data_IF_236053158717
#
_entry.id   IF_236053158717
#
_cell.length_a   1.000
_cell.length_b   1.000
_cell.length_c   1.000
_cell.angle_alpha   90.00
_cell.angle_beta   90.00
_cell.angle_gamma   90.00
#
_symmetry.space_group_name_H-M   'P 1'
#
loop_
_entity.id
_entity.type
_entity.pdbx_description
1 polymer ?
#
# COMPACT_ATOMS: atom_id res chain seq x y z
N UNK A 1 11.21 10.88 17.06
CA UNK A 1 10.17 10.59 16.06
C UNK A 1 10.18 9.01 15.88
N UNK A 2 9.40 8.16 15.65
CA UNK A 2 8.95 6.53 15.24
C UNK A 2 9.21 6.51 13.21
N UNK A 3 10.09 5.54 13.46
CA UNK A 3 9.64 5.75 11.90
C UNK A 3 8.51 5.27 11.16
N UNK A 4 7.18 4.13 11.43
CA UNK A 4 6.22 4.22 11.15
C UNK A 4 5.61 5.85 11.17
N UNK A 5 5.58 6.36 11.74
CA UNK A 5 4.96 7.72 11.82
C UNK A 5 5.06 8.82 10.44
N UNK A 6 6.52 8.40 10.64
CA UNK A 6 6.90 9.63 8.87
C UNK A 6 6.40 8.46 8.16
N UNK A 7 6.11 7.01 7.99
CA UNK A 7 6.34 6.68 6.47
C UNK A 7 4.96 6.70 6.03
N UNK A 8 4.07 6.76 6.99
CA UNK A 8 2.69 5.74 7.51
C UNK A 8 1.90 7.11 7.38
N UNK A 9 2.14 7.64 8.31
CA UNK A 9 1.03 8.76 9.29
C UNK A 9 1.19 10.20 8.45
N UNK A 10 2.13 10.40 7.88
CA UNK A 10 2.73 11.80 7.41
C UNK A 10 2.01 11.55 6.21
N UNK A 11 2.76 9.93 5.22
CA UNK A 11 1.49 10.63 3.89
C UNK A 11 0.27 10.59 3.40
N UNK A 12 -0.62 9.87 4.91
CA UNK A 12 -1.89 9.76 4.94
C UNK A 12 -2.10 11.10 5.72
N UNK A 13 -1.95 12.27 6.17
CA UNK A 13 -1.70 13.30 6.17
C UNK A 13 -1.91 14.20 5.43
N UNK A 14 -0.89 14.39 4.43
CA UNK A 14 -0.76 14.92 3.25
C UNK A 14 -1.52 14.73 2.44
N UNK A 15 -1.98 13.32 2.35
CA UNK A 15 -3.20 12.98 1.30
C UNK A 15 -4.76 13.70 1.64
N UNK A 16 -5.33 13.60 2.74
CA UNK A 16 -6.39 14.32 3.39
C UNK A 16 -6.17 16.05 3.09
N UNK A 17 -4.83 16.44 3.11
CA UNK A 17 -4.31 18.10 2.54
C UNK A 17 -4.58 18.05 0.96
N UNK A 18 -4.20 17.16 0.42
CA UNK A 18 -4.41 17.32 -1.20
C UNK A 18 -5.79 17.06 -1.72
N UNK A 19 -6.67 16.08 -0.58
CA UNK A 19 -8.18 15.92 -1.12
C UNK A 19 -8.68 17.30 -0.92
N UNK A 20 -8.50 18.07 -0.12
CA UNK A 20 -8.87 19.84 0.26
C UNK A 20 -8.65 20.56 -1.18
N UNK A 21 -7.24 20.06 -1.53
CA UNK A 21 -6.54 21.36 -2.60
C UNK A 21 -6.93 20.47 -4.13
N UNK A 22 -7.99 19.75 -3.94
CA UNK A 22 -8.67 18.64 -5.34
C UNK A 22 -8.78 19.57 -6.27
N UNK A 23 -9.33 20.89 -6.25
CA UNK A 23 -10.01 21.31 -7.34
C UNK A 23 -8.50 22.01 -8.11
N UNK A 24 -7.70 22.28 -7.56
CA UNK A 24 -6.21 22.67 -7.62
C UNK A 24 -5.31 21.16 -8.51
N UNK A 25 -5.64 20.71 -9.30
CA UNK A 25 -5.46 19.42 -10.07
C UNK A 25 -3.68 19.49 -10.57
N UNK A 26 -3.23 20.68 -11.20
CA UNK A 26 -1.43 20.22 -11.38
C UNK A 26 -1.12 20.93 -10.34
N UNK A 27 -1.64 21.37 -9.46
CA UNK A 27 -0.41 21.65 -7.86
C UNK A 27 -0.75 20.47 -7.18
N UNK A 28 -1.44 19.81 -6.98
CA UNK A 28 -1.92 18.77 -6.41
C UNK A 28 -1.03 17.38 -6.91
N UNK A 29 -0.89 17.41 -8.03
CA UNK A 29 0.61 16.76 -8.62
C UNK A 29 2.11 17.09 -8.56
N UNK A 30 2.27 18.01 -8.41
CA UNK A 30 3.40 18.78 -8.26
C UNK A 30 3.81 18.37 -6.72
N UNK A 31 2.82 18.79 -6.00
CA UNK A 31 3.25 18.80 -4.58
C UNK A 31 3.20 16.73 -4.02
N UNK A 32 2.12 16.70 -4.58
CA UNK A 32 2.25 14.59 -4.44
C UNK A 32 3.42 13.95 -4.89
N UNK A 33 3.66 14.12 -6.17
CA UNK A 33 4.75 13.72 -6.59
C UNK A 33 6.62 14.17 -6.24
N UNK A 34 6.60 15.16 -5.42
CA UNK A 34 7.45 15.87 -5.17
C UNK A 34 7.72 15.21 -3.81
N UNK A 35 6.78 15.38 -2.98
CA UNK A 35 6.43 14.65 -1.71
C UNK A 35 6.84 13.28 -2.01
N UNK A 36 6.36 12.38 -2.58
CA UNK A 36 6.87 11.03 -2.46
C UNK A 36 8.24 10.98 -2.92
N UNK A 37 8.80 11.88 -4.04
CA UNK A 37 10.43 11.81 -4.14
C UNK A 37 11.35 12.08 -3.01
N UNK A 38 10.74 13.12 -2.18
CA UNK A 38 10.93 13.59 -1.02
C UNK A 38 10.89 12.40 0.03
N UNK A 39 10.42 11.21 0.33
CA UNK A 39 9.95 10.81 1.30
C UNK A 39 10.93 9.32 1.01
N UNK A 40 10.73 9.28 -0.33
CA UNK A 40 12.10 7.81 -1.02
C UNK A 40 13.52 8.50 -0.63
N UNK A 41 13.90 9.59 -1.07
CA UNK A 41 15.34 10.05 -0.61
C UNK A 41 15.44 10.11 1.07
N UNK A 42 14.40 10.76 1.11
CA UNK A 42 14.60 10.56 3.30
C UNK A 42 14.94 8.95 3.54
N UNK A 43 13.97 7.97 2.71
CA UNK A 43 14.39 6.25 3.42
C UNK A 43 15.79 5.77 3.11
N UNK A 44 16.12 6.52 2.08
CA UNK A 44 17.54 5.89 1.26
C UNK A 44 18.82 6.85 2.02
N UNK A 45 18.19 7.63 2.78
CA UNK A 45 19.64 8.23 3.89
C UNK A 45 19.32 7.90 5.12
N UNK A 46 18.35 8.08 6.22
CA UNK A 46 17.67 8.15 7.36
C UNK A 46 18.26 7.02 7.98
N UNK A 47 19.06 6.67 8.76
CA UNK A 47 19.27 5.31 9.37
C UNK A 47 18.04 5.66 10.31
N UNK A 48 17.48 3.78 11.07
CA UNK A 48 16.59 3.54 11.73
C UNK A 48 17.48 3.00 12.97
N UNK A 49 16.82 3.26 13.99
CA UNK A 49 17.91 2.96 15.52
C UNK A 49 19.23 3.69 15.44
N UNK A 50 19.66 4.04 14.71
CA UNK A 50 20.81 4.98 15.45
C UNK A 50 20.58 6.24 15.54
N UNK A 51 21.60 7.19 16.51
CA UNK A 51 21.62 8.47 16.71
C UNK A 51 22.38 9.50 15.67
N UNK A 52 21.24 10.19 14.93
CA UNK A 52 22.31 10.96 14.16
C UNK A 52 22.29 12.85 14.92
N UNK A 53 23.82 12.37 14.97
CA UNK A 53 24.31 13.90 15.35
C UNK A 53 24.17 15.03 13.97
N UNK A 54 24.01 15.47 14.44
CA UNK A 54 23.56 17.32 13.29
C UNK A 54 23.99 18.39 14.12
N UNK A 55 25.43 18.79 14.56
CA UNK A 55 25.59 19.75 15.51
C UNK A 55 24.81 19.55 16.51
N UNK A 56 23.91 20.55 17.03
CA UNK A 56 23.07 20.99 18.65
C UNK A 56 21.80 20.28 18.36
N UNK A 57 21.37 19.18 17.28
CA UNK A 57 20.46 18.09 17.42
C UNK A 57 20.55 17.00 17.03
N UNK A 58 20.49 16.52 18.38
CA UNK A 58 20.02 14.78 18.33
C UNK A 58 18.94 14.12 18.33
N UNK A 59 18.51 13.85 16.91
CA UNK A 59 17.26 13.30 16.50
C UNK A 59 17.97 11.56 15.96
N UNK A 60 17.06 10.93 16.65
CA UNK A 60 16.82 9.40 16.46
C UNK A 60 15.43 8.81 16.21
N UNK A 61 15.73 8.00 14.78
CA UNK A 61 13.74 7.72 14.70
C UNK A 61 14.26 6.42 15.22
N UNK A 62 12.80 5.73 16.12
CA UNK A 62 12.76 4.43 16.86
C UNK A 62 11.70 3.91 15.95
N UNK A 63 12.49 2.48 15.36
CA UNK A 63 11.47 1.68 14.51
C UNK A 63 10.35 1.21 14.80
N UNK A 64 9.77 1.41 16.16
CA UNK A 64 8.90 0.84 16.59
C UNK A 64 7.47 1.92 16.89
N UNK A 65 6.45 1.56 16.62
CA UNK A 65 4.90 2.15 17.03
C UNK A 65 4.24 1.28 17.72
N UNK A 66 3.37 1.81 18.72
CA UNK A 66 2.11 0.78 19.07
C UNK A 66 1.06 1.78 19.13
N UNK A 67 0.20 1.30 18.16
CA UNK A 67 -1.21 2.26 17.98
C UNK A 67 -2.27 1.01 18.69
N UNK A 68 -3.23 1.24 19.44
CA UNK A 68 -4.46 0.23 19.75
C UNK A 68 -3.77 -1.08 19.96
N UNK A 69 -2.97 -1.46 20.78
CA UNK A 69 -1.98 -2.97 21.23
C UNK A 69 -1.45 -3.36 20.07
N UNK A 70 -1.01 -3.15 18.94
CA UNK A 70 -1.00 -3.22 17.48
C UNK A 70 0.41 -2.48 17.43
N UNK A 71 1.41 -3.14 17.24
CA UNK A 71 3.35 -3.03 16.85
C UNK A 71 3.32 -2.35 15.62
N UNK A 72 3.61 -1.45 15.36
CA UNK A 72 4.21 -1.44 14.08
C UNK A 72 5.77 -1.01 13.81
N UNK A 73 6.44 -1.82 13.36
CA UNK A 73 7.86 -2.53 13.04
C UNK A 73 8.93 -2.00 12.17
N UNK A 74 9.18 -0.89 11.44
CA UNK A 74 9.92 -0.64 10.58
C UNK A 74 11.62 -0.95 10.51
N UNK A 75 12.54 -2.01 10.02
CA UNK A 75 13.90 -1.91 10.41
C UNK A 75 14.75 -1.33 9.26
N UNK A 76 15.78 -1.41 9.18
CA UNK A 76 16.73 -1.12 7.61
C UNK A 76 16.64 -1.39 6.59
N UNK A 77 16.75 -2.99 6.57
CA UNK A 77 16.03 -3.91 5.47
C UNK A 77 14.65 -3.47 4.89
N UNK A 78 13.87 -2.85 5.63
CA UNK A 78 12.35 -2.36 4.64
C UNK A 78 12.72 -1.01 3.81
N UNK A 79 13.53 -0.35 4.28
CA UNK A 79 13.91 0.85 3.43
C UNK A 79 14.06 1.31 1.95
N UNK A 80 14.54 0.20 1.59
CA UNK A 80 15.00 0.11 0.27
C UNK A 80 13.26 -0.24 -0.74
N UNK A 81 12.85 -0.96 0.00
CA UNK A 81 11.22 -1.70 -0.29
C UNK A 81 10.21 -0.17 0.07
N UNK A 82 10.69 0.82 0.73
CA UNK A 82 9.80 2.08 0.80
C UNK A 82 10.06 2.44 0.17
N UNK A 83 11.43 3.21 -0.39
CA UNK A 83 12.06 4.18 -1.47
C UNK A 83 11.56 3.28 -2.85
N UNK A 84 11.53 2.36 -3.25
CA UNK A 84 11.03 1.96 -4.22
C UNK A 84 9.27 2.24 -4.22
N UNK A 85 8.45 2.15 -3.30
CA UNK A 85 7.38 2.47 -3.50
C UNK A 85 6.78 3.56 -3.51
N UNK A 86 7.08 4.37 -3.41
CA UNK A 86 7.47 6.15 -3.17
C UNK A 86 7.59 6.73 -4.70
N UNK A 87 9.06 5.67 -5.21
CA UNK A 87 9.70 6.55 -6.21
C UNK A 87 8.78 5.83 -7.68
N UNK A 88 8.43 4.58 -7.16
CA UNK A 88 6.99 4.62 -8.19
C UNK A 88 5.48 4.84 -8.52
N UNK A 89 5.67 5.80 -6.99
CA UNK A 89 4.13 6.57 -7.00
C UNK A 89 4.14 7.61 -6.93
N UNK A 90 5.77 8.24 -7.25
CA UNK A 90 5.69 9.44 -8.00
C UNK A 90 6.51 9.62 -9.43
N UNK A 91 6.64 8.40 -9.67
CA UNK A 91 6.69 8.37 -11.56
C UNK A 91 4.73 8.26 -12.14
N UNK A 92 4.43 7.34 -10.97
CA UNK A 92 2.80 6.95 -11.71
C UNK A 92 1.99 8.91 -11.46
N UNK A 93 2.55 9.37 -10.35
CA UNK A 93 1.74 10.61 -10.63
C UNK A 93 2.53 11.79 -11.34
N UNK A 94 3.41 11.71 -11.84
CA UNK A 94 4.34 12.22 -13.14
C UNK A 94 3.55 12.20 -13.97
N UNK A 95 3.80 10.76 -14.63
CA UNK A 95 2.89 10.24 -15.69
C UNK A 95 1.17 10.38 -16.25
N UNK A 96 0.46 10.85 -14.85
CA UNK A 96 -0.62 11.25 -14.61
C UNK A 96 -0.62 12.72 -15.45
N UNK A 97 -0.21 13.50 -15.86
CA UNK A 97 -0.10 14.98 -15.16
C UNK A 97 -0.90 15.29 -16.58
N UNK A 98 -1.09 14.82 -17.97
CA UNK A 98 -1.88 15.15 -18.76
C UNK A 98 -2.98 14.34 -18.74
N UNK A 99 -3.34 13.58 -17.95
CA UNK A 99 -5.02 12.51 -17.95
C UNK A 99 -5.04 12.89 -16.26
N UNK A 100 -5.23 14.30 -16.00
CA UNK A 100 -5.73 14.38 -14.22
C UNK A 100 -7.56 14.80 -14.39
N UNK A 101 -8.23 13.19 -15.03
CA UNK A 101 -9.56 13.81 -15.38
C UNK A 101 -10.06 14.07 -14.15
N UNK A 102 -9.74 12.72 -12.83
CA UNK A 102 -10.41 12.41 -11.78
C UNK A 102 -9.80 13.53 -10.33
N UNK A 103 -10.02 14.04 -9.74
CA UNK A 103 -9.49 14.95 -8.80
C UNK A 103 -9.32 14.63 -7.73
N UNK A 104 -9.69 13.25 -7.54
CA UNK A 104 -9.37 12.01 -6.70
C UNK A 104 -8.32 11.47 -6.46
N UNK A 105 -7.58 11.36 -7.59
CA UNK A 105 -6.50 10.40 -7.95
C UNK A 105 -5.05 10.33 -7.65
N UNK A 106 -4.96 11.50 -7.34
CA UNK A 106 -3.85 11.78 -6.06
C UNK A 106 -3.45 11.34 -4.47
N UNK A 107 -4.70 11.96 -3.79
CA UNK A 107 -4.73 12.05 -2.94
C UNK A 107 -5.20 10.62 -2.36
N UNK A 108 -5.91 9.93 -3.06
CA UNK A 108 -5.92 8.17 -3.29
C UNK A 108 -5.19 7.42 -3.73
N UNK A 109 -4.57 7.50 -4.34
CA UNK A 109 -3.09 6.59 -4.49
C UNK A 109 -1.91 7.06 -3.44
N UNK A 110 -1.44 8.23 -2.36
CA UNK A 110 -0.75 8.41 -1.63
C UNK A 110 -1.38 7.93 -0.10
N UNK A 111 -2.62 7.53 -0.31
CA UNK A 111 -3.00 6.58 0.43
C UNK A 111 -3.19 5.17 0.87
N UNK A 112 -3.07 4.71 -0.55
CA UNK A 112 -2.43 3.11 -1.41
C UNK A 112 -1.25 2.97 -0.51
N UNK A 113 -0.53 3.70 -1.16
CA UNK A 113 1.23 3.86 -0.56
C UNK A 113 1.11 4.02 0.73
N UNK A 114 0.84 4.67 1.40
CA UNK A 114 0.63 4.63 3.10
C UNK A 114 0.29 3.44 3.81
N UNK A 115 -0.83 3.10 2.95
CA UNK A 115 -1.69 1.77 3.44
C UNK A 115 -1.07 0.05 3.15
N UNK A 116 0.00 0.09 2.03
CA UNK A 116 0.95 -0.67 1.56
C UNK A 116 2.23 -0.63 2.64
N UNK A 117 2.65 0.20 2.83
CA UNK A 117 3.61 0.67 3.95
C UNK A 117 3.44 0.26 5.32
N UNK A 118 1.96 0.67 5.96
CA UNK A 118 1.21 -0.12 7.22
C UNK A 118 1.40 -1.29 7.46
N UNK A 119 0.89 -1.92 5.98
CA UNK A 119 0.69 -3.53 5.86
C UNK A 119 2.02 -4.28 5.97
N UNK A 120 2.98 -3.41 5.60
CA UNK A 120 4.59 -4.22 5.50
C UNK A 120 4.86 -3.95 7.49
N UNK A 121 4.72 -2.69 7.64
CA UNK A 121 4.94 -2.56 8.85
C UNK A 121 4.52 -2.99 10.35
N UNK A 122 3.30 -3.71 9.81
CA UNK A 122 1.91 -4.10 11.24
C UNK A 122 2.33 -5.85 11.82
N UNK A 123 2.32 -5.88 12.81
CA UNK A 123 2.41 -7.14 13.62
C UNK A 123 1.25 -7.53 14.42
N UNK A 124 0.24 -8.48 13.95
CA UNK A 124 0.89 -9.89 13.49
C UNK A 124 0.76 -9.63 11.65
N UNK A 125 1.06 -10.61 10.97
CA UNK A 125 0.61 -10.75 9.44
C UNK A 125 -0.43 -10.80 8.97
N UNK A 126 -1.77 -10.80 9.94
CA UNK A 126 -3.33 -11.19 9.60
C UNK A 126 -3.51 -9.03 9.46
N UNK A 127 -3.17 -8.56 10.22
CA UNK A 127 -3.26 -6.95 10.48
C UNK A 127 -3.14 -6.30 8.83
N UNK A 128 -1.61 -6.84 8.37
CA UNK A 128 -1.01 -6.42 6.74
C UNK A 128 -1.90 -6.90 6.26
N UNK A 129 -2.38 -8.05 6.23
CA UNK A 129 -3.68 -8.74 4.77
C UNK A 129 -4.42 -7.92 4.78
N UNK A 130 -4.92 -7.55 5.96
CA UNK A 130 -6.54 -6.11 6.24
C UNK A 130 -5.91 -4.85 5.58
N UNK A 131 -5.14 -4.23 5.74
CA UNK A 131 -4.82 -3.25 5.26
C UNK A 131 -4.32 -3.03 3.80
N UNK A 132 -3.93 -4.54 3.11
CA UNK A 132 -3.71 -4.66 1.85
C UNK A 132 -5.07 -4.66 0.90
N UNK A 133 -6.15 -5.18 2.29
CA UNK A 133 -7.39 -5.51 1.72
C UNK A 133 -8.27 -3.24 1.42
N UNK A 134 -7.95 -3.13 1.89
CA UNK A 134 -8.23 -1.77 2.79
C UNK A 134 -7.63 -0.62 0.88
N UNK A 135 -6.54 -1.42 0.92
CA UNK A 135 -5.77 -0.28 -0.75
C UNK A 135 -6.48 -0.84 -1.82
N UNK A 136 -6.58 -2.25 -1.74
CA UNK A 136 -7.36 -2.62 -2.82
C UNK A 136 -8.93 -1.88 -3.40
N UNK A 137 -9.70 -1.93 -1.84
CA UNK A 137 -10.84 -1.25 -2.31
C UNK A 137 -10.59 -0.06 -2.72
N UNK A 138 -9.68 0.64 -2.31
CA UNK A 138 -9.12 2.31 -2.14
C UNK A 138 -8.90 1.91 -3.91
N UNK A 139 -8.71 1.26 -4.45
CA UNK A 139 -8.19 0.89 -6.04
C UNK A 139 -9.42 1.24 -6.58
N UNK A 140 -10.54 1.03 -6.19
CA UNK A 140 -12.15 0.70 -6.52
C UNK A 140 -12.13 2.12 -7.16
N UNK A 141 -12.23 3.20 -6.28
CA UNK A 141 -12.25 4.65 -6.23
C UNK A 141 -11.24 5.12 -7.38
N UNK A 142 -10.17 4.52 -8.14
CA UNK A 142 -9.12 5.09 -9.06
C UNK A 142 -9.71 4.72 -10.04
N UNK A 143 -10.22 3.07 -10.29
CA UNK A 143 -10.98 2.40 -11.57
C UNK A 143 -12.58 3.11 -11.87
N UNK A 144 -13.53 3.12 -10.72
CA UNK A 144 -14.67 3.69 -10.97
C UNK A 144 -14.89 4.84 -11.50
N UNK A 145 -15.32 4.86 -12.89
CA UNK A 145 -16.09 6.04 -13.88
C UNK A 145 -16.91 6.84 -13.41
N UNK A 146 -17.50 7.93 -12.63
CA UNK A 146 -18.29 8.87 -12.07
C UNK A 146 -19.54 9.00 -13.12
N UNK A 147 -19.17 8.61 -14.39
CA UNK A 147 -20.18 8.62 -15.64
C UNK A 147 -20.72 7.83 -16.34
N UNK A 148 -19.92 6.55 -16.09
CA UNK A 148 -20.54 5.43 -16.40
C UNK A 148 -20.61 4.44 -15.52
N UNK A 149 -21.85 3.42 -15.47
CA UNK A 149 -21.97 2.22 -14.60
C UNK A 149 -20.64 1.68 -14.67
N UNK A 150 -20.30 0.75 -13.21
CA UNK A 150 -19.23 0.17 -12.82
C UNK A 150 -19.14 -0.71 -14.18
N UNK A 151 -17.61 -1.15 -14.69
CA UNK A 151 -17.75 -2.43 -15.78
C UNK A 151 -17.56 -3.50 -15.25
N UNK A 152 -17.68 -4.63 -15.66
CA UNK A 152 -17.31 -6.11 -15.42
C UNK A 152 -16.20 -6.55 -14.90
N UNK A 153 -15.16 -5.55 -15.30
CA UNK A 153 -13.70 -6.35 -15.05
C UNK A 153 -13.36 -5.29 -13.93
N UNK A 154 -13.90 -4.39 -13.78
CA UNK A 154 -13.73 -4.17 -11.62
C UNK A 154 -14.72 -4.37 -11.28
N UNK A 155 -15.77 -5.44 -11.50
CA UNK A 155 -16.33 -5.98 -10.75
C UNK A 155 -16.14 -7.19 -10.58
N UNK A 156 -15.08 -8.06 -11.69
CA UNK A 156 -14.43 -9.21 -11.11
C UNK A 156 -13.20 -8.95 -10.50
N UNK A 157 -12.43 -8.01 -10.59
CA UNK A 157 -11.09 -7.47 -9.83
C UNK A 157 -11.75 -7.51 -8.57
N UNK A 158 -12.70 -7.08 -8.16
CA UNK A 158 -13.25 -6.85 -6.45
C UNK A 158 -12.87 -8.01 -6.32
N UNK A 159 -14.29 -8.85 -7.00
CA UNK A 159 -14.28 -10.11 -6.55
C UNK A 159 -13.48 -11.10 -5.94
N UNK A 160 -12.57 -11.26 -7.50
CA UNK A 160 -11.14 -11.95 -7.07
C UNK A 160 -10.54 -12.10 -6.15
N UNK A 161 -9.80 -10.73 -6.01
CA UNK A 161 -9.05 -10.06 -4.97
C UNK A 161 -10.02 -10.13 -3.18
N UNK A 162 -11.32 -10.35 -3.06
CA UNK A 162 -11.86 -9.78 -1.73
C UNK A 162 -12.04 -11.65 -1.76
N UNK A 163 -11.83 -12.67 -2.98
CA UNK A 163 -12.02 -13.81 -2.85
C UNK A 163 -10.56 -14.58 -2.02
N UNK A 164 -9.64 -13.79 -2.21
CA UNK A 164 -7.79 -14.13 -1.77
C UNK A 164 -7.87 -13.58 -0.30
N UNK A 165 -8.70 -12.96 0.11
CA UNK A 165 -8.53 -12.72 1.49
C UNK A 165 -8.72 -13.65 2.91
N UNK A 166 -9.94 -14.63 2.28
CA UNK A 166 -10.08 -15.53 3.67
C UNK A 166 -8.70 -16.65 3.60
N UNK A 167 -8.32 -16.69 2.59
CA UNK A 167 -7.15 -17.87 2.76
C UNK A 167 -5.88 -16.99 3.12
N UNK A 168 -5.70 -15.57 2.86
CA UNK A 168 -4.60 -15.21 3.79
C UNK A 168 -5.07 -15.15 5.43
N UNK A 169 -5.95 -14.32 5.73
CA UNK A 169 -6.49 -14.56 6.71
C UNK A 169 -6.46 -15.70 7.44
N UNK A 170 -6.95 -16.39 7.06
CA UNK A 170 -6.38 -18.50 7.67
C UNK A 170 -5.07 -18.53 7.67
N UNK A 171 -4.57 -18.22 6.64
CA UNK A 171 -2.77 -18.79 7.40
C UNK A 171 -2.30 -17.72 8.02
N UNK A 172 -2.60 -16.35 8.43
CA UNK A 172 -2.28 -15.76 8.97
C UNK A 172 -2.37 -15.72 10.28
N UNK A 173 -3.66 -16.69 10.64
CA UNK A 173 -3.86 -17.11 12.04
C UNK A 173 -3.70 -18.24 12.29
N UNK A 174 -2.85 -18.98 11.89
CA UNK A 174 -2.08 -20.38 11.34
C UNK A 174 -0.67 -20.09 12.09
N UNK A 175 -0.08 -18.78 11.42
CA UNK A 175 1.01 -18.38 11.96
C UNK A 175 0.83 -17.54 13.03
N UNK A 176 0.08 -16.65 13.69
CA UNK A 176 -0.27 -16.04 14.60
C UNK A 176 -0.20 -16.95 15.87
N UNK A 177 -1.38 -18.16 15.63
CA UNK A 177 -0.93 -19.32 16.94
C UNK A 177 0.58 -20.07 17.13
N UNK A 178 1.24 -19.99 15.81
CA UNK A 178 2.81 -20.43 16.27
C UNK A 178 3.42 -19.80 17.45
N UNK A 179 3.15 -18.33 17.60
CA UNK A 179 4.11 -17.49 18.77
C UNK A 179 3.59 -18.21 19.90
N UNK A 180 2.55 -18.88 20.15
CA UNK A 180 2.02 -19.01 21.38
C UNK A 180 2.13 -21.17 21.38
N UNK A 181 2.14 -21.89 20.76
CA UNK A 181 2.28 -23.07 20.85
C UNK A 181 3.66 -23.37 19.17
N UNK A 182 3.72 -24.34 19.46
CA UNK A 182 5.18 -24.49 18.31
C UNK A 182 4.28 -25.44 17.21
N UNK A 183 4.67 -24.75 16.19
CA UNK A 183 3.79 -24.84 14.74
C UNK A 183 4.07 -26.27 14.35
N UNK A 184 2.96 -27.20 14.37
CA UNK A 184 3.42 -28.52 13.46
C UNK A 184 3.60 -28.48 12.08
N UNK A 185 4.45 -29.44 12.07
CA UNK A 185 4.65 -29.65 10.03
C UNK A 185 3.27 -29.23 8.97
N UNK A 186 1.98 -29.81 9.77
CA UNK A 186 0.80 -29.81 8.74
C UNK A 186 0.25 -28.39 8.77
N UNK A 187 0.37 -28.06 9.87
CA UNK A 187 0.08 -26.28 10.35
C UNK A 187 0.95 -25.48 9.22
N UNK A 188 2.18 -25.74 9.14
CA UNK A 188 3.49 -24.72 8.77
C UNK A 188 3.04 -25.29 6.89
N UNK A 189 2.83 -26.02 6.46
CA UNK A 189 2.34 -26.96 5.14
C UNK A 189 1.34 -26.00 4.65
N UNK A 190 -0.34 -26.42 5.67
CA UNK A 190 -1.56 -26.17 5.73
C UNK A 190 -1.54 -24.13 5.41
N UNK A 191 -0.01 -23.14 6.02
CA UNK A 191 -0.40 -21.97 5.84
C UNK A 191 0.63 -21.54 4.39
N UNK A 192 1.17 -22.38 4.46
CA UNK A 192 2.22 -22.21 2.90
C UNK A 192 0.83 -21.87 1.73
N UNK A 193 0.39 -23.25 1.94
CA UNK A 193 -0.52 -23.57 0.58
C UNK A 193 -1.63 -22.84 0.78
N UNK A 194 -1.97 -22.11 1.57
CA UNK A 194 -3.12 -20.81 2.16
C UNK A 194 -2.57 -20.06 1.51
N UNK A 195 -1.63 -19.10 1.63
CA UNK A 195 -0.78 -17.90 1.34
C UNK A 195 -0.20 -18.41 -0.36
N UNK A 196 -0.06 -19.13 -0.71
CA UNK A 196 0.15 -19.70 -2.17
C UNK A 196 -1.34 -19.30 -3.14
N UNK A 197 -2.11 -19.20 -2.50
CA UNK A 197 -3.71 -19.57 -3.08
C UNK A 197 -4.43 -17.86 -2.77
N UNK A 198 -4.02 -17.62 -1.73
CA UNK A 198 -4.65 -16.03 -1.54
C UNK A 198 -3.87 -15.17 -2.32
N UNK A 199 -2.49 -15.43 -2.61
CA UNK A 199 -1.57 -14.44 -3.91
C UNK A 199 -1.79 -14.64 -5.07
N UNK A 200 -2.30 -16.04 -5.31
CA UNK A 200 -2.77 -16.51 -6.49
C UNK A 200 -3.85 -15.42 -6.84
N UNK A 201 -5.00 -15.55 -6.16
CA UNK A 201 -5.99 -14.66 -6.55
C UNK A 201 -5.58 -12.82 -6.40
N UNK A 202 -4.77 -12.77 -5.73
CA UNK A 202 -3.76 -11.08 -5.88
C UNK A 202 -3.47 -10.79 -6.91
N UNK A 203 -2.30 -11.75 -7.28
CA UNK A 203 -1.90 -11.58 -8.49
C UNK A 203 -2.31 -11.94 -9.84
N UNK A 204 -3.71 -12.52 -9.63
CA UNK A 204 -4.04 -12.94 -11.40
C UNK A 204 -3.43 -14.17 -11.55
N UNK A 205 -2.77 -14.89 -11.01
CA UNK A 205 -2.19 -16.20 -11.98
C UNK A 205 -3.24 -17.32 -12.27
N UNK A 206 -2.76 -17.78 -13.65
CA UNK A 206 -3.54 -18.59 -14.31
C UNK A 206 -4.41 -19.70 -13.75
N UNK A 207 -5.46 -19.84 -13.29
CA UNK A 207 -6.26 -19.30 -14.89
C UNK A 207 -7.66 -18.11 -14.17
N UNK A 208 -7.16 -17.47 -12.98
CA UNK A 208 -7.81 -16.39 -11.88
C UNK A 208 -7.22 -15.16 -12.84
N UNK A 209 -6.69 -14.94 -13.96
CA UNK A 209 -6.31 -13.75 -14.07
C UNK A 209 -7.34 -13.22 -15.57
N UNK A 210 -8.51 -13.36 -15.31
CA UNK A 210 -9.59 -13.07 -16.22
C UNK A 210 -10.18 -11.88 -15.87
N UNK A 211 -9.77 -11.20 -14.96
CA UNK A 211 -10.07 -9.71 -14.60
C UNK A 211 -9.32 -8.63 -15.02
N UNK A 212 -7.99 -9.15 -15.59
CA UNK A 212 -7.01 -7.84 -15.96
C UNK A 212 -7.07 -7.51 -17.52
N UNK A 213 -7.04 -8.41 -18.72
CA UNK A 213 -7.66 -8.09 -19.67
C UNK A 213 -8.94 -7.12 -19.41
N UNK A 214 -9.85 -7.58 -19.35
CA UNK A 214 -11.31 -7.06 -18.66
C UNK A 214 -10.98 -5.10 -18.39
N UNK A 215 -10.54 -5.41 -17.34
CA UNK A 215 -10.68 -3.92 -16.74
C UNK A 215 -9.59 -3.00 -17.96
N UNK A 216 -8.65 -3.55 -18.64
CA UNK A 216 -7.96 -3.29 -19.73
C UNK A 216 -8.46 -2.33 -20.83
N UNK A 217 -9.55 -3.38 -21.04
CA UNK A 217 -10.68 -3.04 -22.48
C UNK A 217 -11.53 -2.03 -21.34
N UNK A 218 -11.66 -1.76 -20.71
CA UNK A 218 -12.65 -0.61 -19.54
C UNK A 218 -12.03 0.77 -19.61
N UNK A 219 -11.00 0.69 -19.20
CA UNK A 219 -9.76 1.58 -19.36
C UNK A 219 -9.46 1.79 -20.85
N UNK A 220 -9.80 2.86 -21.19
CA UNK A 220 -9.68 2.82 -22.58
C UNK A 220 -8.56 3.56 -22.60
N UNK A 221 -7.27 3.07 -23.00
CA UNK A 221 -5.63 4.11 -23.70
C UNK A 221 -6.42 4.78 -24.58
N UNK A 222 -7.01 5.98 -24.11
CA UNK A 222 -7.11 7.19 -24.79
C UNK A 222 -5.58 8.14 -25.82
N UNK A 223 -5.96 6.96 -26.72
CA UNK A 223 -4.63 7.10 -27.76
C UNK A 223 -5.39 7.92 -28.97
N UNK A 224 -5.56 9.23 -28.75
CA UNK A 224 -5.73 10.38 -29.53
C UNK A 224 -4.51 11.48 -29.81
#
# INVERSE_FOLDING_TARGET
>A
MSAPLVWVLFPVLVALLLFGLRKWRKISVIIGAGFCLFLAALALVTPINQVIKSGLIQFSLKGEFSVLGRVFTLTQQDMPIIAFLFTVGALWFFLSWENLRKSLYIPVGLSIIALLIAALAVKPFIYGALLIEVAILACILLLADQRKPTGYGTIRFLVFQTLGMPFLLLAGWFLASGEITPINETQLTLSVVLLGLGFAFWIGVFPLHTWIPMIAEEVEPRIS
#
